data_IF_127448826735
#
_entry.id   IF_127448826735
#
_cell.length_a   1.000
_cell.length_b   1.000
_cell.length_c   1.000
_cell.angle_alpha   90.00
_cell.angle_beta   90.00
_cell.angle_gamma   90.00
#
_symmetry.space_group_name_H-M   'P 1'
#
loop_
_entity.id
_entity.type
_entity.pdbx_description
1 polymer ?
#
# COMPACT_ATOMS: atom_id res chain seq x y z
N UNK A 1 -13.84 36.52 -0.04
CA UNK A 1 -13.06 35.51 -0.09
C UNK A 1 -12.95 34.55 0.43
N UNK A 2 -12.84 33.28 0.08
CA UNK A 2 -12.91 31.78 0.59
C UNK A 2 -11.25 32.75 1.65
N UNK A 3 -11.49 31.75 2.99
CA UNK A 3 -9.92 31.90 3.71
C UNK A 3 -8.97 30.93 3.60
N UNK A 4 -8.04 31.45 2.87
CA UNK A 4 -6.65 29.99 2.73
C UNK A 4 -6.26 28.94 3.27
N UNK A 5 -6.43 27.85 3.62
CA UNK A 5 -6.53 26.74 4.53
C UNK A 5 -5.00 26.91 5.02
N UNK A 6 -5.42 26.29 6.17
CA UNK A 6 -3.79 26.75 7.28
C UNK A 6 -2.71 25.79 6.84
N UNK A 7 -1.59 26.52 5.87
CA UNK A 7 -0.99 25.90 5.66
C UNK A 7 0.21 24.78 6.44
N UNK A 8 -0.18 25.40 8.08
CA UNK A 8 0.52 24.73 8.74
C UNK A 8 0.08 22.98 9.00
N UNK A 9 1.06 21.90 9.31
CA UNK A 9 0.21 20.53 9.41
C UNK A 9 1.14 20.40 11.59
N UNK A 10 0.27 19.94 11.78
CA UNK A 10 0.49 19.56 12.98
C UNK A 10 1.25 18.07 13.40
N UNK A 11 2.64 17.99 13.57
CA UNK A 11 3.25 16.49 13.73
C UNK A 11 2.59 15.67 15.07
N UNK A 12 1.92 14.36 14.71
CA UNK A 12 0.91 13.68 15.75
C UNK A 12 2.54 12.44 16.10
N UNK A 13 3.54 12.98 15.53
CA UNK A 13 4.95 11.50 15.99
C UNK A 13 5.30 10.90 15.10
N UNK A 14 6.51 10.09 15.82
CA UNK A 14 7.11 9.17 14.93
C UNK A 14 7.06 7.48 15.43
N UNK A 15 6.97 6.79 14.49
CA UNK A 15 7.09 5.30 14.94
C UNK A 15 7.64 4.22 14.22
N UNK A 16 8.31 2.87 14.25
CA UNK A 16 9.01 2.14 13.78
C UNK A 16 8.22 0.69 13.63
N UNK A 17 8.43 0.48 12.58
CA UNK A 17 7.99 -0.68 12.05
C UNK A 17 9.11 -1.96 11.38
N UNK A 18 8.83 -3.07 12.41
CA UNK A 18 9.66 -4.06 11.45
C UNK A 18 10.83 -4.21 12.58
N UNK A 19 11.04 -3.67 14.23
CA UNK A 19 11.96 -4.06 14.77
C UNK A 19 11.90 -5.56 15.12
N UNK A 20 13.18 -6.12 15.34
CA UNK A 20 12.73 -7.60 16.14
C UNK A 20 14.09 -7.75 17.37
N UNK A 21 15.06 -7.26 16.93
CA UNK A 21 16.51 -7.31 18.10
C UNK A 21 16.63 -5.98 18.72
N UNK A 22 16.62 -5.02 18.10
CA UNK A 22 16.81 -3.62 18.60
C UNK A 22 15.96 -3.16 19.72
N UNK A 23 15.94 -2.30 21.00
CA UNK A 23 15.34 -1.75 21.42
C UNK A 23 14.44 -0.41 20.92
N UNK A 24 13.43 -0.28 21.14
CA UNK A 24 12.25 0.38 20.20
C UNK A 24 12.92 1.50 20.70
N UNK A 25 13.01 2.28 22.08
CA UNK A 25 13.44 3.51 22.80
C UNK A 25 14.54 3.99 22.39
N UNK A 26 15.54 3.00 21.91
CA UNK A 26 17.05 3.54 21.70
C UNK A 26 16.99 4.15 19.98
N UNK A 27 15.90 2.96 19.20
CA UNK A 27 15.86 3.44 17.97
C UNK A 27 14.58 5.09 17.89
N UNK A 28 13.92 5.20 18.41
CA UNK A 28 13.27 6.50 18.91
C UNK A 28 13.91 7.45 19.05
N UNK A 29 14.76 7.67 19.96
CA UNK A 29 16.04 8.50 20.38
C UNK A 29 17.00 9.10 19.19
N UNK A 30 17.32 7.46 18.40
CA UNK A 30 18.33 7.82 17.10
C UNK A 30 18.19 8.55 16.25
N UNK A 31 16.17 8.37 15.54
CA UNK A 31 15.35 8.98 15.25
C UNK A 31 15.70 10.21 15.25
N UNK A 32 15.18 10.71 16.81
CA UNK A 32 15.11 12.71 17.16
C UNK A 32 14.75 13.14 16.24
N UNK A 33 13.12 12.48 16.09
CA UNK A 33 11.88 13.50 15.66
C UNK A 33 11.30 14.65 16.52
N UNK A 34 11.20 15.41 16.17
CA UNK A 34 10.31 16.93 17.63
C UNK A 34 9.18 16.07 18.08
N UNK A 35 8.62 17.31 19.11
CA UNK A 35 7.75 16.60 19.68
C UNK A 35 6.55 16.68 19.58
N UNK A 36 5.47 15.55 19.25
CA UNK A 36 4.08 15.46 18.96
C UNK A 36 3.66 17.04 19.47
N UNK A 37 2.75 17.77 18.51
CA UNK A 37 2.14 18.77 18.83
C UNK A 37 2.88 19.92 18.06
N UNK A 38 4.09 19.67 17.35
CA UNK A 38 4.83 20.85 16.74
C UNK A 38 4.27 20.98 15.55
N UNK A 39 4.01 21.99 15.14
CA UNK A 39 3.75 22.56 13.50
C UNK A 39 4.67 23.35 12.57
N UNK A 40 4.46 22.35 11.55
CA UNK A 40 5.35 22.61 10.31
C UNK A 40 4.23 23.19 9.22
N UNK A 41 4.87 24.27 8.07
CA UNK A 41 4.82 24.62 6.97
C UNK A 41 5.24 23.25 6.17
N UNK A 42 4.90 22.37 5.82
CA UNK A 42 5.03 21.05 4.82
C UNK A 42 6.00 21.62 3.39
N UNK A 43 4.66 22.49 3.11
CA UNK A 43 5.03 22.89 1.55
C UNK A 43 6.32 24.08 1.75
N UNK A 44 6.86 24.78 2.50
CA UNK A 44 8.12 25.50 2.41
C UNK A 44 9.13 23.68 2.93
N UNK A 45 8.46 23.16 3.30
CA UNK A 45 10.14 22.10 3.34
C UNK A 45 10.29 22.14 4.97
N UNK A 46 9.70 22.87 5.94
CA UNK A 46 10.12 22.81 7.21
C UNK A 46 10.50 21.59 7.99
N UNK A 47 9.81 20.27 7.53
CA UNK A 47 10.11 19.39 8.04
C UNK A 47 11.03 18.51 7.67
N UNK A 48 11.78 19.11 6.38
CA UNK A 48 12.59 17.96 5.49
C UNK A 48 13.88 17.84 6.36
N UNK A 49 14.47 18.97 7.20
CA UNK A 49 15.70 18.58 7.67
C UNK A 49 15.79 17.54 8.59
N UNK A 50 14.75 17.41 9.42
CA UNK A 50 14.63 16.53 10.13
C UNK A 50 14.84 14.78 9.72
N UNK A 51 13.92 14.83 8.59
CA UNK A 51 14.49 13.73 7.99
C UNK A 51 15.50 13.40 7.40
N UNK A 52 16.31 14.77 6.76
CA UNK A 52 17.51 14.32 6.42
C UNK A 52 18.69 13.97 6.93
N UNK A 53 18.35 14.49 8.56
CA UNK A 53 19.86 14.32 9.74
C UNK A 53 19.33 12.94 10.01
N UNK A 54 18.07 12.39 10.71
CA UNK A 54 17.43 11.34 11.15
C UNK A 54 17.83 9.72 10.91
N UNK A 55 18.02 9.85 8.89
CA UNK A 55 18.41 8.86 8.57
C UNK A 55 19.67 8.30 8.61
N UNK A 56 20.81 9.31 7.95
CA UNK A 56 22.12 8.98 8.48
C UNK A 56 22.67 8.45 10.34
N UNK A 57 21.98 9.47 10.81
CA UNK A 57 22.51 8.84 12.46
C UNK A 57 21.77 7.66 12.88
N UNK A 58 20.93 7.06 12.18
CA UNK A 58 20.23 5.69 12.40
C UNK A 58 21.03 4.70 11.62
N UNK A 59 21.92 5.17 10.52
CA UNK A 59 22.16 4.10 9.72
C UNK A 59 23.86 4.18 10.18
N UNK A 60 24.86 5.25 10.88
CA UNK A 60 25.63 5.17 11.46
C UNK A 60 25.58 4.42 13.08
N UNK A 61 24.78 4.61 13.43
CA UNK A 61 24.21 3.41 15.00
C UNK A 61 24.33 2.08 14.41
N UNK A 62 23.29 1.53 13.35
CA UNK A 62 22.81 0.33 13.17
C UNK A 62 23.19 0.21 11.75
N UNK A 63 23.37 -1.34 11.62
CA UNK A 63 23.91 -1.96 10.35
C UNK A 63 22.67 -2.19 9.74
N UNK A 64 21.38 -1.56 9.55
CA UNK A 64 20.39 -1.71 8.99
C UNK A 64 20.22 -2.08 7.22
N UNK A 65 19.80 -3.37 7.24
CA UNK A 65 19.27 -3.72 5.28
C UNK A 65 18.73 -2.73 4.89
N UNK A 66 17.73 -2.20 5.54
CA UNK A 66 16.75 -1.10 5.23
C UNK A 66 16.26 -0.14 5.97
N UNK A 67 15.90 1.08 5.67
CA UNK A 67 15.52 2.16 6.10
C UNK A 67 14.59 3.05 5.08
N UNK A 68 13.24 3.14 5.34
CA UNK A 68 12.96 4.37 4.95
C UNK A 68 11.75 4.79 5.54
N UNK A 69 11.67 6.01 5.31
CA UNK A 69 10.99 7.10 6.42
C UNK A 69 9.74 7.29 4.89
N UNK A 70 8.27 6.76 5.88
CA UNK A 70 6.96 7.17 5.02
C UNK A 70 5.96 8.40 5.56
N UNK A 71 5.71 9.55 5.04
CA UNK A 71 5.12 10.65 5.98
C UNK A 71 3.72 10.59 5.52
N UNK A 72 2.75 10.21 5.93
CA UNK A 72 1.55 10.64 6.18
C UNK A 72 1.22 11.94 6.17
N UNK A 73 0.34 12.69 5.49
CA UNK A 73 -0.64 13.53 5.68
C UNK A 73 -1.99 13.23 5.85
N UNK A 74 -2.74 13.98 6.52
CA UNK A 74 -4.14 14.08 7.02
C UNK A 74 -4.83 15.47 6.51
N UNK A 75 -5.05 15.84 5.14
CA UNK A 75 -5.49 17.05 5.29
C UNK A 75 -6.84 17.50 6.03
N UNK A 76 -7.69 16.34 6.10
CA UNK A 76 -9.45 16.89 6.86
C UNK A 76 -8.79 17.27 8.13
N UNK A 77 -7.80 16.78 9.19
CA UNK A 77 -7.06 17.11 10.48
C UNK A 77 -5.97 18.28 10.47
N UNK A 78 -5.57 18.59 9.19
CA UNK A 78 -4.26 19.16 9.38
C UNK A 78 -3.32 18.65 10.28
N UNK A 79 -2.91 17.36 9.69
CA UNK A 79 -2.28 16.41 10.68
C UNK A 79 -1.00 15.44 10.17
N UNK A 80 -0.16 14.98 10.59
CA UNK A 80 0.92 14.16 10.32
C UNK A 80 1.22 13.48 10.52
N UNK A 81 1.77 12.03 10.57
CA UNK A 81 2.92 11.27 11.24
C UNK A 81 3.71 10.68 9.98
N UNK A 82 4.79 10.43 10.92
CA UNK A 82 5.72 9.72 10.24
C UNK A 82 6.34 8.11 11.15
N UNK A 83 6.55 6.80 9.77
CA UNK A 83 6.51 5.61 10.06
C UNK A 83 7.73 5.38 9.21
N UNK A 84 8.76 4.98 10.21
CA UNK A 84 10.01 4.49 10.11
C UNK A 84 10.35 2.88 10.12
N UNK A 85 10.10 2.38 8.84
CA UNK A 85 10.26 1.18 8.11
C UNK A 85 12.04 0.52 7.98
N UNK A 86 11.88 -0.61 8.60
CA UNK A 86 13.32 -0.93 8.94
C UNK A 86 13.42 -2.67 8.60
N UNK A 87 14.57 -3.14 8.10
CA UNK A 87 14.48 -4.71 8.20
C UNK A 87 16.18 -4.44 8.77
N UNK A 88 16.29 -5.41 9.92
CA UNK A 88 17.35 -5.70 10.50
C UNK A 88 18.35 -6.78 10.65
N UNK A 89 19.08 -6.68 10.04
CA UNK A 89 20.44 -7.93 9.38
C UNK A 89 20.05 -9.44 9.95
N UNK A 90 19.59 -10.13 9.26
CA UNK A 90 18.96 -11.57 9.06
C UNK A 90 17.37 -11.42 8.66
N UNK A 91 16.55 -10.56 8.73
CA UNK A 91 15.18 -10.67 8.42
C UNK A 91 14.94 -9.85 6.86
N UNK A 92 16.32 -10.37 5.98
CA UNK A 92 16.20 -9.60 5.11
C UNK A 92 15.00 -10.67 2.96
N UNK A 93 14.72 -11.71 4.41
CA UNK A 93 13.77 -12.39 3.55
C UNK A 93 12.59 -11.63 3.34
N UNK A 94 12.44 -10.31 4.21
CA UNK A 94 10.93 -8.88 3.36
C UNK A 94 11.61 -8.72 2.27
N UNK A 95 12.70 -8.56 1.82
CA UNK A 95 13.14 -7.63 1.31
C UNK A 95 13.71 -9.22 -0.71
N UNK A 96 12.76 -10.00 -0.41
CA UNK A 96 12.98 -10.90 -1.87
C UNK A 96 12.48 -10.56 -2.81
N UNK A 97 12.75 -9.42 -3.62
CA UNK A 97 11.91 -9.07 -4.21
C UNK A 97 12.48 -9.66 -5.81
N UNK A 98 12.01 -9.48 -6.80
CA UNK A 98 12.72 -10.23 -8.34
C UNK A 98 13.66 -8.94 -8.69
N UNK A 99 14.73 -9.36 -9.43
CA UNK A 99 15.72 -8.83 -10.24
C UNK A 99 15.15 -7.42 -10.83
N UNK A 100 15.44 -6.46 -10.93
CA UNK A 100 15.17 -5.21 -11.71
C UNK A 100 15.22 -5.88 -13.48
N UNK A 101 13.93 -5.46 -14.08
CA UNK A 101 14.28 -5.76 -15.64
C UNK A 101 14.71 -5.07 -16.18
N UNK A 102 15.75 -5.28 -17.23
CA UNK A 102 16.75 -4.50 -18.26
C UNK A 102 16.04 -4.33 -19.91
N UNK A 103 15.19 -4.82 -19.85
CA UNK A 103 14.63 -4.89 -21.26
C UNK A 103 13.77 -3.63 -21.71
N UNK A 104 13.28 -3.30 -22.97
CA UNK A 104 12.43 -2.04 -23.29
C UNK A 104 11.14 -2.52 -24.34
N UNK A 105 10.09 -2.20 -23.54
CA UNK A 105 9.14 -2.47 -24.41
C UNK A 105 8.05 -1.35 -24.76
N UNK A 106 7.99 -1.32 -26.52
CA UNK A 106 7.33 -0.57 -26.83
C UNK A 106 5.86 -0.16 -26.31
N UNK A 107 5.57 0.90 -26.43
CA UNK A 107 4.03 1.62 -26.10
C UNK A 107 3.41 1.12 -26.50
N UNK A 108 2.36 0.28 -26.26
CA UNK A 108 1.52 -0.81 -26.70
C UNK A 108 -0.01 0.17 -27.38
N UNK A 109 0.32 0.74 -28.12
CA UNK A 109 -0.93 1.34 -29.37
C UNK A 109 -0.76 2.86 -28.64
N UNK A 110 0.35 3.28 -27.70
CA UNK A 110 0.01 4.97 -27.25
C UNK A 110 -0.20 4.44 -25.57
N UNK A 111 -0.85 3.51 -25.41
CA UNK A 111 -1.53 3.64 -23.80
C UNK A 111 -1.15 4.01 -22.44
N UNK A 112 0.46 3.78 -22.66
CA UNK A 112 1.38 4.21 -21.68
C UNK A 112 1.03 6.13 -21.68
N UNK A 113 1.37 6.65 -22.70
CA UNK A 113 1.17 7.96 -23.08
C UNK A 113 -0.47 8.41 -23.02
N UNK A 114 -1.21 7.81 -23.23
CA UNK A 114 -2.45 8.17 -23.39
C UNK A 114 -2.93 8.16 -21.76
N UNK A 115 -2.22 7.24 -21.09
CA UNK A 115 -2.45 7.42 -19.41
C UNK A 115 -1.91 8.50 -18.57
N UNK A 116 -0.90 8.87 -19.13
CA UNK A 116 0.38 10.11 -18.60
C UNK A 116 -0.61 11.20 -19.26
N UNK A 117 -1.16 11.41 -20.39
CA UNK A 117 -2.18 12.88 -20.79
C UNK A 117 -3.32 12.74 -19.74
N UNK A 118 -3.75 11.68 -19.16
CA UNK A 118 -5.17 11.57 -18.71
C UNK A 118 -4.56 11.90 -17.25
N UNK A 119 -3.56 11.75 -16.28
CA UNK A 119 -2.86 12.10 -15.11
C UNK A 119 -2.69 13.77 -15.15
N UNK A 120 -1.82 13.98 -16.36
CA UNK A 120 -1.53 15.47 -16.45
C UNK A 120 -3.05 16.41 -16.38
N UNK A 121 -3.92 16.15 -17.01
CA UNK A 121 -5.08 16.97 -16.94
C UNK A 121 -6.10 16.59 -15.79
N UNK A 122 -5.83 15.45 -14.86
CA UNK A 122 -6.82 15.06 -13.92
C UNK A 122 -5.85 15.97 -12.83
N UNK A 123 -4.52 15.71 -12.82
CA UNK A 123 -4.36 16.76 -11.42
C UNK A 123 -4.25 18.47 -11.83
N UNK A 124 -4.36 18.53 -12.90
CA UNK A 124 -5.10 20.10 -13.37
C UNK A 124 -6.04 20.29 -12.79
N UNK A 125 -6.84 19.96 -12.90
CA UNK A 125 -8.55 20.23 -12.66
C UNK A 125 -8.36 19.63 -11.22
N UNK A 126 -8.06 19.24 -10.07
CA UNK A 126 -7.68 18.80 -9.12
C UNK A 126 -7.13 19.90 -8.58
N UNK A 127 -5.83 20.94 -9.04
CA UNK A 127 -5.10 21.66 -7.70
C UNK A 127 -5.99 22.99 -8.51
N UNK A 128 -7.26 22.87 -9.45
CA UNK A 128 -8.08 23.80 -9.69
C UNK A 128 -9.54 23.53 -9.14
N UNK A 129 -9.44 22.81 -8.27
CA UNK A 129 -10.28 22.27 -7.41
C UNK A 129 -11.86 21.60 -8.18
N UNK A 130 -11.67 21.32 -9.46
CA UNK A 130 -12.96 21.11 -10.32
C UNK A 130 -13.32 19.72 -10.34
N UNK A 131 -12.43 19.02 -9.78
CA UNK A 131 -12.56 17.42 -9.64
C UNK A 131 -12.32 17.32 -7.94
N UNK A 132 -13.32 16.19 -7.18
CA UNK A 132 -13.57 16.37 -5.94
C UNK A 132 -11.72 15.62 -5.35
N UNK A 133 -11.55 16.24 -3.52
CA UNK A 133 -10.53 15.36 -3.07
C UNK A 133 -10.76 14.05 -3.28
N UNK A 134 -11.77 13.16 -2.95
CA UNK A 134 -11.65 11.51 -2.99
C UNK A 134 -12.15 11.48 -4.50
N UNK A 135 -11.43 10.77 -5.19
CA UNK A 135 -11.61 10.22 -6.50
C UNK A 135 -12.85 9.63 -6.31
N UNK A 136 -14.21 9.60 -6.21
CA UNK A 136 -15.05 9.33 -6.45
C UNK A 136 -15.45 9.56 -8.21
N UNK A 137 -15.27 9.27 -8.79
CA UNK A 137 -15.64 8.88 -10.08
C UNK A 137 -16.02 7.74 -10.83
N UNK A 138 -16.95 7.25 -11.72
CA UNK A 138 -17.37 6.58 -12.28
C UNK A 138 -16.49 6.10 -13.74
N UNK A 139 -15.98 4.49 -13.77
CA UNK A 139 -15.49 4.44 -15.16
C UNK A 139 -16.12 2.61 -15.59
N UNK A 140 -15.62 2.32 -16.24
CA UNK A 140 -16.02 0.97 -17.05
C UNK A 140 -14.69 -0.01 -16.86
N UNK A 141 -13.23 0.21 -16.20
CA UNK A 141 -12.58 -0.47 -15.71
C UNK A 141 -13.04 -0.97 -13.86
N UNK A 142 -12.38 -1.73 -13.77
CA UNK A 142 -12.46 -2.67 -12.45
C UNK A 142 -12.65 -1.40 -10.64
N UNK A 143 -11.48 -0.66 -11.13
CA UNK A 143 -11.48 0.53 -10.37
C UNK A 143 -10.55 1.69 -11.23
N UNK A 144 -10.73 2.80 -10.99
CA UNK A 144 -10.15 4.29 -10.88
C UNK A 144 -9.68 4.85 -10.42
N UNK A 145 -8.34 5.62 -10.83
CA UNK A 145 -7.75 6.95 -10.10
C UNK A 145 -8.16 8.05 -11.11
N UNK A 146 -8.71 8.54 -9.72
CA UNK A 146 -9.48 9.67 -10.35
C UNK A 146 -11.14 9.84 -11.19
N UNK A 147 -11.21 9.04 -11.81
CA UNK A 147 -12.15 8.93 -12.62
C UNK A 147 -12.65 9.45 -13.62
N UNK A 148 -13.76 9.16 -14.77
CA UNK A 148 -13.77 9.96 -16.06
C UNK A 148 -14.86 10.93 -15.79
N UNK A 149 -15.69 10.89 -14.54
CA UNK A 149 -17.06 11.83 -14.75
C UNK A 149 -16.67 13.65 -15.23
N UNK A 150 -15.68 14.08 -15.08
CA UNK A 150 -15.59 15.50 -15.56
C UNK A 150 -15.11 15.31 -17.16
N UNK A 151 -16.14 16.24 -17.92
CA UNK A 151 -15.79 16.84 -19.12
C UNK A 151 -14.61 16.78 -20.39
N UNK A 152 -13.57 17.07 -19.62
CA UNK A 152 -12.17 17.37 -20.12
C UNK A 152 -10.94 15.85 -19.55
N UNK A 153 -12.15 14.61 -18.90
CA UNK A 153 -11.39 13.51 -18.53
C UNK A 153 -12.40 12.67 -19.71
N UNK A 154 -13.64 12.44 -19.56
CA UNK A 154 -14.56 11.69 -19.70
C UNK A 154 -13.95 11.49 -21.59
N UNK A 155 -13.70 11.95 -22.05
CA UNK A 155 -12.81 11.54 -23.63
C UNK A 155 -11.53 10.92 -23.48
N UNK A 156 -11.18 11.01 -22.31
CA UNK A 156 -9.59 10.41 -22.59
C UNK A 156 -9.99 8.70 -22.07
N UNK A 157 -11.21 8.52 -21.67
CA UNK A 157 -11.65 6.63 -21.28
C UNK A 157 -11.20 5.92 -22.48
N UNK A 158 -12.08 6.49 -23.67
CA UNK A 158 -12.19 5.61 -24.35
C UNK A 158 -10.95 4.89 -25.22
N UNK A 159 -9.69 4.99 -25.40
CA UNK A 159 -8.69 4.70 -25.37
C UNK A 159 -8.65 3.59 -24.77
N UNK A 160 -8.61 4.09 -23.26
CA UNK A 160 -8.38 2.22 -22.16
C UNK A 160 -9.41 1.17 -22.52
N UNK A 161 -10.58 1.76 -22.60
CA UNK A 161 -11.91 0.34 -22.79
C UNK A 161 -11.32 -0.36 -24.38
N UNK A 162 -10.82 -0.05 -25.18
CA UNK A 162 -11.15 -0.75 -26.43
C UNK A 162 -9.42 -0.77 -26.44
N UNK A 163 -8.39 -0.16 -26.20
CA UNK A 163 -7.05 -0.66 -26.37
C UNK A 163 -6.86 -1.37 -25.72
N UNK A 164 -6.48 -1.46 -24.18
CA UNK A 164 -5.99 -2.73 -22.89
C UNK A 164 -6.53 -4.45 -23.54
N UNK A 165 -7.88 -4.61 -23.74
CA UNK A 165 -8.50 -5.60 -24.31
C UNK A 165 -7.40 -6.17 -25.40
N UNK A 166 -6.90 -5.22 -26.16
CA UNK A 166 -6.66 -5.72 -27.44
C UNK A 166 -4.81 -5.77 -27.34
N UNK A 167 -4.43 -5.06 -26.29
CA UNK A 167 -3.05 -5.02 -26.12
C UNK A 167 -2.65 -5.81 -24.72
N UNK A 168 -3.42 -6.49 -24.28
CA UNK A 168 -3.40 -7.02 -22.68
C UNK A 168 -1.85 -7.97 -22.42
N UNK A 169 -1.40 -8.81 -23.81
CA UNK A 169 -0.56 -9.67 -23.54
C UNK A 169 0.42 -8.41 -24.07
N UNK A 170 1.02 -7.27 -24.65
CA UNK A 170 1.75 -6.50 -24.91
C UNK A 170 1.67 -5.16 -23.63
N UNK A 171 0.94 -5.18 -22.98
CA UNK A 171 1.01 -4.42 -21.54
C UNK A 171 1.24 -5.42 -20.35
N UNK A 172 1.25 -6.93 -20.40
CA UNK A 172 1.69 -7.81 -19.49
C UNK A 172 3.07 -7.82 -19.76
N UNK A 173 3.72 -7.73 -20.91
CA UNK A 173 5.49 -7.28 -21.08
C UNK A 173 5.96 -6.05 -20.63
N UNK A 174 5.19 -5.11 -20.63
CA UNK A 174 5.66 -4.30 -20.34
C UNK A 174 5.87 -3.92 -18.85
N UNK A 175 5.11 -4.51 -18.29
CA UNK A 175 4.66 -4.63 -16.33
C UNK A 175 5.57 -5.87 -16.20
N UNK A 176 6.76 -6.91 -16.99
CA UNK A 176 7.37 -7.50 -16.70
C UNK A 176 9.11 -7.56 -17.43
N UNK A 177 9.03 -7.38 -18.09
CA UNK A 177 10.87 -6.54 -18.97
C UNK A 177 10.64 -5.49 -19.25
N UNK A 178 10.10 -4.49 -19.02
CA UNK A 178 10.79 -3.09 -19.09
C UNK A 178 11.12 -2.42 -18.05
N UNK A 179 12.44 -1.94 -18.44
CA UNK A 179 13.34 -1.23 -16.97
C UNK A 179 12.59 0.43 -16.55
N UNK A 180 11.61 0.61 -17.02
CA UNK A 180 11.10 1.96 -16.75
C UNK A 180 10.20 1.42 -15.69
N UNK A 181 10.16 1.69 -14.42
CA UNK A 181 9.58 1.41 -13.60
C UNK A 181 8.15 2.24 -13.00
N UNK A 182 8.11 3.23 -14.01
CA UNK A 182 6.68 4.27 -14.19
C UNK A 182 5.89 3.99 -15.14
N UNK A 183 6.79 2.95 -16.24
CA UNK A 183 5.71 2.79 -17.36
C UNK A 183 4.99 1.22 -16.92
N UNK A 184 6.14 0.19 -16.08
CA UNK A 184 5.53 -1.02 -15.39
C UNK A 184 4.15 -0.51 -14.46
N UNK A 185 4.35 0.61 -13.65
CA UNK A 185 3.80 0.55 -12.76
C UNK A 185 1.75 0.93 -13.74
N UNK A 186 2.09 1.81 -14.93
CA UNK A 186 1.22 2.26 -15.78
C UNK A 186 0.49 1.14 -16.06
N UNK A 187 1.01 0.02 -16.65
CA UNK A 187 0.62 -1.33 -17.14
C UNK A 187 -0.22 -1.79 -16.41
N UNK A 188 0.69 -2.00 -14.94
CA UNK A 188 -0.10 -2.76 -14.05
C UNK A 188 -1.96 -1.86 -13.77
N UNK A 189 -1.97 -0.81 -13.71
CA UNK A 189 -2.94 0.53 -13.51
C UNK A 189 -4.11 -0.06 -14.95
N UNK A 190 -4.03 0.24 -15.75
CA UNK A 190 -4.16 0.08 -17.34
C UNK A 190 -4.76 -1.08 -17.44
N UNK A 191 -4.14 -2.80 -17.00
CA UNK A 191 -4.66 -3.89 -16.63
C UNK A 191 -5.72 -3.68 -16.17
N UNK A 192 -6.15 -2.88 -15.00
CA UNK A 192 -7.64 -2.81 -14.86
C UNK A 192 -9.09 -2.74 -15.70
N UNK A 193 -8.78 -2.38 -16.96
CA UNK A 193 -9.63 -2.60 -18.20
C UNK A 193 -9.50 -4.03 -18.75
N UNK A 194 -9.24 -5.15 -17.77
CA UNK A 194 -9.10 -6.35 -19.02
C UNK A 194 -10.44 -7.03 -18.82
N UNK A 195 -10.56 -8.19 -19.81
CA UNK A 195 -12.56 -8.83 -19.44
C UNK A 195 -12.74 -9.27 -18.43
N UNK A 196 -11.70 -9.73 -17.22
CA UNK A 196 -12.34 -10.38 -15.92
C UNK A 196 -11.48 -10.22 -15.03
N UNK A 197 -11.87 -10.26 -13.20
CA UNK A 197 -11.27 -10.62 -12.15
C UNK A 197 -10.00 -11.13 -12.35
N UNK A 198 -10.53 -12.41 -12.86
CA UNK A 198 -9.38 -13.70 -12.80
C UNK A 198 -8.21 -13.24 -13.76
N UNK A 199 -8.47 -12.79 -14.98
CA UNK A 199 -7.57 -12.65 -15.86
C UNK A 199 -6.76 -11.24 -15.33
N UNK A 200 -7.08 -10.33 -14.80
CA UNK A 200 -6.19 -9.14 -13.74
C UNK A 200 -5.41 -9.87 -12.47
N UNK A 201 -6.12 -10.77 -12.05
CA UNK A 201 -5.49 -11.46 -11.17
C UNK A 201 -4.11 -12.49 -11.49
N UNK A 202 -3.86 -13.43 -12.56
CA UNK A 202 -3.05 -13.93 -13.16
C UNK A 202 -2.10 -12.90 -13.55
N UNK A 203 -2.51 -11.56 -13.95
CA UNK A 203 -1.28 -11.03 -14.90
C UNK A 203 -0.38 -10.38 -13.56
N UNK A 204 -1.15 -9.82 -12.39
CA UNK A 204 -0.69 -8.92 -11.49
C UNK A 204 0.16 -9.81 -9.87
N UNK A 205 -0.38 -10.98 -9.90
CA UNK A 205 0.26 -11.70 -8.75
C UNK A 205 1.55 -11.66 -8.98
N UNK A 206 2.54 -12.17 -10.31
CA UNK A 206 3.63 -11.37 -10.28
C UNK A 206 4.56 -10.62 -9.59
N UNK A 207 3.79 -9.51 -10.09
CA UNK A 207 3.81 -8.09 -9.96
C UNK A 207 4.34 -7.42 -8.12
N UNK A 208 3.55 -8.63 -7.42
CA UNK A 208 3.71 -8.43 -5.60
C UNK A 208 4.74 -8.62 -5.32
N UNK A 209 6.00 -9.21 -6.35
CA UNK A 209 7.50 -9.05 -6.29
C UNK A 209 8.06 -8.45 -6.55
N UNK A 210 7.79 -7.12 -8.04
CA UNK A 210 8.32 -6.39 -8.31
C UNK A 210 9.53 -5.58 -7.93
N UNK A 211 10.56 -5.37 -8.13
CA UNK A 211 11.59 -4.22 -7.49
C UNK A 211 10.83 -3.35 -7.46
N UNK A 212 10.29 -2.37 -7.39
CA UNK A 212 10.01 -1.47 -7.50
C UNK A 212 8.11 -1.03 -6.68
N UNK A 213 8.62 -0.37 -5.90
CA UNK A 213 7.69 -0.57 -5.12
C UNK A 213 6.00 0.06 -5.29
N UNK A 214 6.21 1.28 -6.55
CA UNK A 214 5.35 1.63 -6.89
C UNK A 214 4.39 0.48 -7.38
N UNK A 215 4.89 -0.71 -8.41
CA UNK A 215 4.11 -1.70 -9.06
C UNK A 215 3.79 -2.56 -8.08
N UNK A 216 4.08 -2.75 -7.20
CA UNK A 216 4.13 -3.72 -5.55
C UNK A 216 2.48 -3.35 -5.33
N UNK A 217 2.95 -1.65 -4.95
CA UNK A 217 1.52 -1.25 -4.42
C UNK A 217 0.36 -1.15 -5.18
N UNK A 218 0.42 -1.06 -6.79
CA UNK A 218 -0.64 -1.28 -7.32
C UNK A 218 -1.32 -2.60 -7.59
N UNK A 219 -0.43 -3.25 -7.88
CA UNK A 219 -0.64 -5.00 -8.03
C UNK A 219 -1.28 -5.42 -6.87
N UNK A 220 -1.29 -4.82 -5.54
CA UNK A 220 -1.66 -5.41 -4.10
C UNK A 220 -2.92 -4.28 -3.91
N UNK A 221 -3.07 -3.04 -4.68
CA UNK A 221 -4.47 -2.61 -4.84
C UNK A 221 -5.84 -3.18 -5.38
N UNK A 222 -5.03 -3.47 -6.61
CA UNK A 222 -6.18 -3.95 -7.75
C UNK A 222 -6.59 -5.28 -7.36
N UNK A 223 -5.55 -6.50 -6.35
CA UNK A 223 -5.85 -7.63 -6.01
C UNK A 223 -6.95 -7.70 -4.78
N UNK A 224 -6.53 -6.45 -4.48
CA UNK A 224 -8.15 -6.40 -3.40
C UNK A 224 -9.46 -6.19 -3.92
N UNK A 225 -9.48 -5.10 -4.63
CA UNK A 225 -10.15 -4.23 -5.44
C UNK A 225 -10.58 -5.99 -6.12
N UNK A 226 -10.34 -6.73 -7.31
CA UNK A 226 -10.48 -8.11 -7.73
C UNK A 226 -11.20 -8.80 -7.02
N UNK A 227 -10.91 -8.84 -5.65
CA UNK A 227 -11.53 -9.85 -4.75
C UNK A 227 -12.55 -9.06 -4.14
N UNK A 228 -12.68 -7.54 -4.22
CA UNK A 228 -13.86 -7.32 -3.60
C UNK A 228 -15.64 -7.65 -4.44
N UNK A 229 -16.08 -8.31 -3.26
CA UNK A 229 -17.58 -8.79 -3.42
C UNK A 229 -18.10 -10.05 -4.19
N UNK A 230 -16.59 -10.79 -4.04
CA UNK A 230 -16.71 -12.08 -4.94
C UNK A 230 -16.99 -13.24 -3.81
N UNK A 231 -17.77 -14.44 -4.70
CA UNK A 231 -18.43 -15.37 -3.82
C UNK A 231 -17.45 -16.42 -3.72
N UNK A 232 -16.26 -16.05 -4.07
CA UNK A 232 -14.55 -17.59 -3.78
C UNK A 232 -13.56 -16.64 -3.56
N UNK A 233 -12.58 -17.36 -3.23
CA UNK A 233 -11.30 -16.45 -3.27
C UNK A 233 -10.27 -16.10 -4.91
N UNK A 234 -10.36 -15.61 -5.20
CA UNK A 234 -9.70 -15.05 -6.43
C UNK A 234 -7.88 -15.10 -6.51
N UNK A 235 -7.57 -14.16 -5.19
CA UNK A 235 -6.14 -14.25 -5.06
C UNK A 235 -5.50 -15.48 -4.07
N UNK A 236 -4.49 -15.53 -4.75
CA UNK A 236 -3.12 -16.70 -3.82
C UNK A 236 -3.14 -15.94 -2.39
N UNK A 237 -3.60 -16.66 -1.60
CA UNK A 237 -3.31 -16.64 0.38
C UNK A 237 -2.31 -15.77 0.61
N UNK A 238 -0.99 -16.88 -0.63
CA UNK A 238 0.50 -16.74 -0.08
C UNK A 238 1.08 -15.70 -0.61
N UNK A 239 0.53 -15.09 -1.59
CA UNK A 239 1.21 -13.56 -2.32
C UNK A 239 0.84 -12.60 -1.09
N UNK A 240 -0.31 -12.82 -0.36
CA UNK A 240 -1.06 -11.65 0.54
C UNK A 240 -0.27 -11.79 1.25
N UNK A 241 -0.10 -13.12 2.17
CA UNK A 241 0.76 -12.79 3.77
C UNK A 241 2.32 -12.49 3.57
N UNK A 242 2.57 -13.01 1.78
CA UNK A 242 4.41 -12.43 2.01
C UNK A 242 4.51 -10.93 2.04
N UNK A 243 3.59 -10.14 1.47
CA UNK A 243 3.31 -9.02 0.97
C UNK A 243 3.23 -7.76 2.61
N UNK A 244 2.36 -8.91 3.52
CA UNK A 244 2.21 -8.19 4.69
C UNK A 244 3.48 -8.33 5.55
N UNK A 245 4.32 -9.16 4.97
CA UNK A 245 6.03 -9.15 5.69
C UNK A 245 6.87 -7.58 4.95
N UNK A 246 6.30 -7.46 4.14
CA UNK A 246 7.43 -6.34 3.56
C UNK A 246 7.63 -5.24 4.15
N UNK A 247 8.86 -4.67 3.90
CA UNK A 247 9.36 -3.40 5.13
C UNK A 247 8.28 -2.21 4.75
N UNK A 248 7.71 -2.10 3.71
CA UNK A 248 7.14 -0.92 3.19
C UNK A 248 5.45 -0.63 3.71
N UNK A 249 5.09 0.30 4.67
CA UNK A 249 3.96 0.60 4.88
C UNK A 249 2.86 0.31 3.96
N UNK A 250 3.23 1.33 2.54
CA UNK A 250 3.05 1.16 1.40
C UNK A 250 2.13 -0.46 0.68
N UNK A 251 3.15 -1.37 0.92
CA UNK A 251 3.01 -2.82 0.58
C UNK A 251 1.91 -3.34 1.29
N UNK A 252 2.56 -3.49 2.82
CA UNK A 252 1.55 -3.94 3.80
C UNK A 252 -0.05 -3.21 3.79
N UNK A 253 0.18 -2.24 3.73
CA UNK A 253 -1.67 -1.47 3.84
C UNK A 253 -2.68 -2.18 2.98
N UNK A 254 -1.44 -2.30 1.43
CA UNK A 254 -2.67 -2.94 0.54
C UNK A 254 -2.71 -4.20 0.66
N UNK A 255 -1.20 -5.15 0.86
CA UNK A 255 -1.69 -6.23 1.12
C UNK A 255 -2.56 -6.63 2.61
N UNK A 256 -3.07 -5.79 3.52
CA UNK A 256 -3.80 -6.27 4.18
C UNK A 256 -5.25 -6.15 4.34
N UNK A 257 -5.29 -4.89 3.34
CA UNK A 257 -6.98 -4.81 2.88
C UNK A 257 -7.14 -6.21 1.72
N UNK A 258 -6.46 -6.35 1.05
CA UNK A 258 -6.33 -7.54 -0.19
C UNK A 258 -7.08 -8.63 1.57
N UNK A 259 -6.06 -8.91 2.38
CA UNK A 259 -6.42 -9.90 3.00
C UNK A 259 -7.77 -9.91 3.80
N UNK A 260 -8.29 -8.74 4.13
CA UNK A 260 -9.51 -8.23 4.55
C UNK A 260 -10.30 -9.00 3.72
N UNK A 261 -10.57 -8.86 2.47
CA UNK A 261 -11.59 -9.17 1.42
C UNK A 261 -11.20 -10.97 1.11
N UNK A 262 -9.90 -11.34 1.66
CA UNK A 262 -10.08 -13.37 1.68
C UNK A 262 -10.66 -13.73 3.08
N UNK A 263 -10.43 -12.91 4.24
CA UNK A 263 -11.23 -13.33 5.25
C UNK A 263 -12.71 -12.84 5.36
N UNK A 264 -12.76 -12.12 4.73
CA UNK A 264 -14.33 -11.60 4.71
C UNK A 264 -15.31 -12.70 3.81
N UNK A 265 -14.62 -14.08 3.12
CA UNK A 265 -15.08 -14.81 2.05
C UNK A 265 -14.60 -16.28 2.53
N UNK A 266 -13.64 -16.32 2.67
CA UNK A 266 -13.13 -18.08 3.67
C UNK A 266 -12.43 -17.67 5.00
N UNK A 267 -12.28 -16.75 5.65
CA UNK A 267 -11.39 -16.62 6.80
C UNK A 267 -11.49 -17.80 8.17
N UNK A 268 -12.59 -18.27 7.74
CA UNK A 268 -12.66 -19.41 9.29
C UNK A 268 -11.93 -20.52 8.34
N UNK A 269 -11.86 -20.79 7.39
CA UNK A 269 -11.30 -21.94 6.90
C UNK A 269 -9.39 -21.59 6.79
N UNK A 270 -9.20 -20.73 6.71
CA UNK A 270 -8.15 -19.75 6.62
C UNK A 270 -7.26 -19.51 7.64
N UNK A 271 -7.99 -19.44 9.03
CA UNK A 271 -7.68 -18.80 10.37
C UNK A 271 -6.19 -19.15 10.60
N UNK A 272 -6.36 -20.92 11.04
CA UNK A 272 -5.17 -21.26 11.55
C UNK A 272 -3.32 -20.78 10.70
N UNK A 273 -3.96 -20.82 9.59
CA UNK A 273 -2.52 -20.79 8.74
C UNK A 273 -2.11 -19.32 8.49
N UNK A 274 -3.74 -18.56 8.61
CA UNK A 274 -2.81 -17.13 8.42
C UNK A 274 -2.51 -16.67 10.13
N UNK A 275 -2.74 -17.01 10.73
CA UNK A 275 -2.26 -16.41 12.49
C UNK A 275 -0.86 -17.27 12.20
N UNK A 276 -0.85 -18.31 11.64
CA UNK A 276 0.98 -18.66 11.87
C UNK A 276 1.56 -17.77 11.61
N UNK A 277 1.42 -18.23 9.84
CA UNK A 277 2.27 -17.17 9.22
C UNK A 277 2.61 -15.70 9.11
N UNK A 278 1.38 -14.95 9.95
CA UNK A 278 1.52 -13.53 9.39
C UNK A 278 0.77 -12.74 10.85
N UNK A 279 0.28 -13.58 12.15
CA UNK A 279 -0.16 -13.06 13.37
C UNK A 279 0.37 -12.15 13.74
N UNK A 280 2.02 -12.26 14.17
CA UNK A 280 3.00 -11.36 14.87
C UNK A 280 2.77 -10.27 13.91
N UNK A 281 3.08 -9.54 12.65
CA UNK A 281 2.78 -8.96 11.81
C UNK A 281 1.61 -7.84 12.15
N UNK A 282 0.62 -8.73 12.08
CA UNK A 282 -1.28 -8.53 11.83
C UNK A 282 -0.91 -7.65 13.10
N UNK A 283 -0.56 -8.10 14.38
CA UNK A 283 -0.41 -7.52 16.27
C UNK A 283 0.12 -6.71 16.09
N UNK A 284 1.08 -6.59 15.21
CA UNK A 284 2.53 -5.16 15.31
C UNK A 284 1.34 -4.05 14.28
N UNK A 285 1.23 -4.08 13.47
CA UNK A 285 -0.05 -3.24 12.35
C UNK A 285 -1.05 -3.00 13.48
N UNK A 286 -1.75 -4.29 13.83
CA UNK A 286 -2.70 -3.50 14.50
C UNK A 286 -2.29 -2.65 16.14
N UNK A 287 -1.17 -2.49 16.31
CA UNK A 287 -0.56 -1.43 17.28
C UNK A 287 -0.42 -0.49 17.12
N UNK A 288 -0.04 -0.36 15.57
CA UNK A 288 0.11 1.53 15.34
C UNK A 288 -0.35 2.76 15.28
N UNK A 289 0.18 3.21 15.44
CA UNK A 289 -0.72 4.72 15.34
C UNK A 289 -0.98 5.36 14.21
N UNK A 290 -0.07 4.64 12.72
CA UNK A 290 -0.93 5.19 11.85
C UNK A 290 -2.17 4.44 11.52
N UNK A 291 -3.06 4.58 11.21
CA UNK A 291 -4.30 4.75 10.99
C UNK A 291 -4.60 3.32 9.66
N UNK A 292 -3.69 3.44 8.43
CA UNK A 292 -3.27 2.88 7.20
C UNK A 292 -3.10 1.79 7.77
N UNK A 293 -2.20 1.45 8.55
CA UNK A 293 -1.75 0.16 8.90
C UNK A 293 -2.82 -0.82 9.67
N UNK A 294 -2.90 0.30 10.89
CA UNK A 294 -3.98 -0.29 12.02
C UNK A 294 -5.00 -0.69 11.36
N UNK A 295 -5.91 -0.37 10.99
CA UNK A 295 -7.37 -0.29 10.40
C UNK A 295 -7.27 -2.03 9.95
N UNK A 296 -6.75 -1.67 8.77
CA UNK A 296 -6.93 -3.22 7.87
C UNK A 296 -6.10 -4.56 8.78
N UNK A 297 -5.45 -4.15 9.53
CA UNK A 297 -4.76 -5.19 10.42
C UNK A 297 -5.92 -5.97 11.48
N UNK A 298 -6.32 -4.35 12.28
CA UNK A 298 -7.66 -5.48 13.37
C UNK A 298 -8.42 -5.57 12.77
N UNK A 299 -9.37 -5.08 11.46
CA UNK A 299 -10.42 -5.39 10.88
C UNK A 299 -10.16 -7.37 10.23
N UNK A 300 -8.65 -7.31 9.47
CA UNK A 300 -8.61 -9.17 9.65
C UNK A 300 -9.03 -9.86 11.50
N UNK A 301 -7.79 -9.47 11.96
CA UNK A 301 -8.08 -10.09 13.42
C UNK A 301 -9.53 -10.29 13.88
N UNK A 302 -10.55 -9.00 13.49
CA UNK A 302 -12.05 -9.08 13.95
C UNK A 302 -12.32 -10.39 13.16
N UNK A 303 -12.53 -10.17 12.45
CA UNK A 303 -12.96 -11.31 11.28
C UNK A 303 -12.85 -12.65 11.47
N UNK A 304 -11.26 -13.36 11.69
CA UNK A 304 -10.90 -14.09 12.47
C UNK A 304 -11.03 -14.60 13.55
N UNK A 305 -11.32 -13.53 14.95
CA UNK A 305 -11.99 -13.75 15.91
C UNK A 305 -13.33 -14.15 15.98
N UNK A 306 -13.77 -13.40 14.92
CA UNK A 306 -15.43 -13.42 15.03
C UNK A 306 -16.16 -12.56 15.72
N UNK A 307 -15.52 -11.37 16.54
CA UNK A 307 -15.71 -10.53 17.47
C UNK A 307 -14.64 -9.54 17.27
N UNK A 308 -15.12 -7.78 17.65
CA UNK A 308 -13.83 -7.08 18.46
C UNK A 308 -13.38 -7.02 19.90
N UNK A 309 -12.21 -7.06 19.43
CA UNK A 309 -11.82 -7.46 21.17
C UNK A 309 -10.88 -6.16 21.90
N UNK A 310 -11.35 -5.03 20.99
CA UNK A 310 -11.32 -3.67 21.45
C UNK A 310 -9.65 -2.72 20.76
N UNK A 311 -9.45 -1.34 21.34
CA UNK A 311 -8.49 -0.76 20.67
C UNK A 311 -6.88 -1.28 21.31
N UNK A 312 -6.54 -2.06 22.45
CA UNK A 312 -5.54 -2.39 23.02
C UNK A 312 -5.24 -3.82 22.06
N UNK A 313 -3.87 -3.42 21.90
CA UNK A 313 -3.40 -4.95 20.64
C UNK A 313 -3.04 -5.87 21.83
N UNK A 314 -3.27 -5.87 23.34
CA UNK A 314 -2.84 -6.80 24.11
C UNK A 314 -4.38 -7.84 24.31
N UNK A 315 -5.51 -7.90 24.72
CA UNK A 315 -6.39 -8.57 24.23
C UNK A 315 -6.49 -9.65 22.66
N UNK A 316 -6.20 -9.29 21.70
CA UNK A 316 -5.55 -9.40 20.68
C UNK A 316 -4.46 -10.45 20.74
N UNK A 317 -3.49 -9.97 21.38
CA UNK A 317 -2.19 -10.52 21.25
C UNK A 317 -2.66 -12.21 22.02
N UNK A 318 -3.48 -12.10 23.34
CA UNK A 318 -3.82 -12.89 24.06
C UNK A 318 -4.44 -14.07 22.91
N UNK A 319 -5.26 -13.69 22.19
CA UNK A 319 -6.62 -14.30 21.53
C UNK A 319 -5.27 -15.33 20.42
N UNK A 320 -4.74 -14.29 20.06
CA UNK A 320 -3.82 -14.99 18.39
C UNK A 320 -2.83 -15.70 19.36
N UNK A 321 -2.22 -16.06 20.56
CA UNK A 321 -1.26 -16.85 21.17
C UNK A 321 -2.16 -17.87 21.65
N UNK A 322 -3.53 -18.30 22.19
CA UNK A 322 -4.54 -18.99 22.37
C UNK A 322 -4.84 -19.75 20.94
N UNK A 323 -5.64 -19.21 20.47
CA UNK A 323 -5.50 -19.99 18.98
C UNK A 323 -4.78 -20.48 18.13
N UNK A 324 -3.25 -20.27 17.91
CA UNK A 324 -2.34 -21.16 17.61
C UNK A 324 -1.94 -22.35 18.58
N UNK A 325 -2.52 -22.29 19.59
CA UNK A 325 -2.07 -23.40 20.59
C UNK A 325 -3.52 -24.17 20.70
N UNK A 326 -4.67 -23.71 20.29
CA UNK A 326 -5.75 -24.69 20.10
C UNK A 326 -5.44 -25.75 18.68
N UNK A 327 -5.57 -27.37 19.16
CA UNK A 327 -5.85 -28.32 18.11
C UNK A 327 -6.72 -28.08 17.44
N UNK A 328 -6.14 -28.06 16.07
CA UNK A 328 -7.45 -27.93 14.89
C UNK A 328 -8.31 -28.88 14.78
N UNK A 329 -9.61 -28.65 15.46
CA UNK A 329 -10.60 -29.66 15.18
C UNK A 329 -10.74 -29.70 13.71
N UNK A 330 -10.91 -31.25 12.90
CA UNK A 330 -10.71 -30.93 11.55
C UNK A 330 -12.36 -31.58 11.23
#
# INVERSE_FOLDING_TARGET
>A
APVPPDPLYVFEGVEVFGLRKLPRDEVLKLIGMPAPGTRFNLEQGEFTPYLLESKPRLLAAHPLQFCRYSMVTYPPTHTFRVTVDLVEPGDERRMRFDPPPTGTVEDPEGLIAAWGAYQQTYWKLRREGAVPEKSVGGCQALTCYGGFNHPQLAPLEGPFIDGVPRNTAALVRVLREDRDDSKRMTAAILLSYVRSREELVRHLVPAVRDPFEGVRNEALRLLGTAQEAQPKVLIPLESVLEALAFPLSSDRNKAAWALVRIVETEGAARRARILEQSGDVLLEMAGMQQAIDREPARKVLTVLAGRDLGEDVGPWREWVARTRKAPTVH
#
